data_IF_173301960049
#
_entry.id   IF_173301960049
#
_cell.length_a   1.000
_cell.length_b   1.000
_cell.length_c   1.000
_cell.angle_alpha   90.00
_cell.angle_beta   90.00
_cell.angle_gamma   90.00
#
_symmetry.space_group_name_H-M   'P 1'
#
loop_
_entity.id
_entity.type
_entity.pdbx_description
1 polymer ?
#
# COMPACT_ATOMS: atom_id res chain seq x y z
N UNK A 1 29.00 8.08 12.06
CA UNK A 1 28.28 9.07 11.10
C UNK A 1 27.70 8.16 10.44
N UNK A 2 26.40 8.47 10.53
CA UNK A 2 25.50 7.70 8.91
C UNK A 2 25.99 8.60 8.16
N UNK A 3 26.02 8.51 7.08
CA UNK A 3 26.70 8.84 5.66
C UNK A 3 25.60 9.13 4.57
N UNK A 4 24.59 9.87 5.21
CA UNK A 4 23.16 10.01 4.22
C UNK A 4 23.35 11.01 3.24
N UNK A 5 22.90 10.82 1.99
CA UNK A 5 22.94 12.07 1.05
C UNK A 5 22.49 13.41 1.80
N UNK A 6 23.33 14.93 1.25
CA UNK A 6 23.00 15.87 1.65
C UNK A 6 21.25 16.72 1.32
N UNK A 7 20.86 15.95 0.49
CA UNK A 7 19.43 16.77 0.32
C UNK A 7 18.51 16.13 1.32
N UNK A 8 18.83 14.89 1.69
CA UNK A 8 17.31 13.89 2.94
C UNK A 8 18.12 14.93 4.42
N UNK A 9 16.30 15.74 4.65
CA UNK A 9 16.35 15.70 5.74
C UNK A 9 14.96 15.57 6.22
N UNK A 10 15.09 14.78 7.72
CA UNK A 10 14.11 14.24 7.98
C UNK A 10 13.12 14.72 9.10
N UNK A 11 13.12 16.57 8.63
CA UNK A 11 12.24 17.41 9.27
C UNK A 11 11.09 17.06 8.43
N UNK A 12 11.37 16.77 6.62
CA UNK A 12 10.79 17.52 5.41
C UNK A 12 9.32 16.16 5.98
N UNK A 13 9.74 14.71 6.16
CA UNK A 13 8.75 13.56 6.16
C UNK A 13 7.14 13.81 6.89
N UNK A 14 5.91 13.63 6.22
CA UNK A 14 5.02 14.01 6.62
C UNK A 14 5.03 15.79 6.32
N UNK A 15 5.35 15.92 5.69
CA UNK A 15 5.39 17.52 4.83
C UNK A 15 4.94 17.42 3.49
N UNK A 16 4.15 18.51 2.98
CA UNK A 16 4.41 18.48 1.23
C UNK A 16 5.23 19.42 1.09
N UNK A 17 6.36 19.22 -0.15
CA UNK A 17 7.21 20.05 -0.56
C UNK A 17 7.28 19.23 -1.86
N UNK A 18 8.25 20.43 -3.02
CA UNK A 18 8.43 19.81 -3.87
C UNK A 18 10.35 19.12 -4.54
N UNK A 19 10.29 17.73 -4.25
CA UNK A 19 12.14 17.62 -4.33
C UNK A 19 12.70 18.06 -5.22
N UNK A 20 14.22 18.10 -4.38
CA UNK A 20 15.42 19.28 -5.31
C UNK A 20 15.65 17.77 -6.29
N UNK A 21 15.09 17.16 -7.84
CA UNK A 21 15.40 16.48 -8.43
C UNK A 21 16.76 16.19 -9.35
N UNK A 22 17.30 17.35 -9.29
CA UNK A 22 18.78 17.82 -9.65
C UNK A 22 19.81 17.48 -8.48
N UNK A 23 19.56 18.10 -7.01
CA UNK A 23 20.42 17.63 -6.17
C UNK A 23 20.01 16.47 -5.89
N UNK A 24 19.10 15.26 -5.91
CA UNK A 24 19.27 13.95 -5.76
C UNK A 24 19.96 13.43 -6.59
N UNK A 25 19.83 13.56 -7.97
CA UNK A 25 20.40 12.83 -9.14
C UNK A 25 22.42 13.26 -8.97
N UNK A 26 22.51 14.33 -8.67
CA UNK A 26 24.34 14.41 -8.23
C UNK A 26 24.42 13.67 -6.98
N UNK A 27 23.52 13.36 -6.20
CA UNK A 27 24.27 12.78 -5.03
C UNK A 27 24.14 11.31 -5.12
N UNK A 28 23.13 10.63 -6.33
CA UNK A 28 23.25 9.29 -6.97
C UNK A 28 24.49 8.95 -7.60
N UNK A 29 24.95 9.96 -8.14
CA UNK A 29 25.87 9.53 -9.53
C UNK A 29 27.24 9.90 -8.55
N UNK A 30 27.64 10.60 -7.00
CA UNK A 30 28.24 11.01 -6.55
C UNK A 30 28.45 9.67 -5.04
N UNK A 31 27.14 8.67 -4.75
CA UNK A 31 27.29 7.66 -4.29
C UNK A 31 28.11 6.47 -4.93
N UNK A 32 28.43 6.35 -6.46
CA UNK A 32 29.22 5.77 -7.21
C UNK A 32 28.57 3.95 -6.53
N UNK A 33 27.85 4.15 -6.69
CA UNK A 33 27.12 2.29 -6.39
C UNK A 33 27.14 1.22 -7.49
N UNK A 34 27.48 0.39 -7.49
CA UNK A 34 27.55 -0.97 -8.48
C UNK A 34 26.22 -0.75 -8.91
N UNK A 35 25.71 -0.80 -10.30
CA UNK A 35 24.34 -1.24 -10.55
C UNK A 35 23.71 -2.85 -10.06
N UNK A 36 22.32 -2.21 -10.02
CA UNK A 36 21.90 -3.56 -9.32
C UNK A 36 21.82 -5.28 -10.38
N UNK A 37 21.95 -4.65 -11.83
CA UNK A 37 21.66 -5.54 -12.66
C UNK A 37 23.76 -6.60 -11.77
N UNK A 38 24.02 -6.40 -11.14
CA UNK A 38 25.53 -6.85 -10.71
C UNK A 38 25.16 -7.94 -9.45
N UNK A 39 24.30 -7.42 -9.47
CA UNK A 39 24.09 -8.12 -7.39
C UNK A 39 24.30 -9.68 -7.69
N UNK A 40 24.75 -10.48 -6.60
CA UNK A 40 24.70 -11.70 -6.71
C UNK A 40 23.53 -12.33 -6.11
N UNK A 41 23.28 -11.39 -5.84
CA UNK A 41 21.67 -11.78 -4.27
C UNK A 41 21.10 -10.96 -5.10
N UNK A 42 19.20 -10.85 -5.39
CA UNK A 42 18.01 -10.67 -5.19
C UNK A 42 17.51 -9.81 -4.05
N UNK A 43 17.79 -9.08 -4.06
CA UNK A 43 16.82 -8.57 -2.27
C UNK A 43 15.60 -7.71 -3.19
N UNK A 44 15.02 -7.69 -2.72
CA UNK A 44 13.41 -6.91 -2.96
C UNK A 44 13.13 -6.19 -1.75
N UNK A 45 12.74 -5.26 -1.65
CA UNK A 45 11.80 -4.26 -0.93
C UNK A 45 10.66 -3.57 -1.45
N UNK A 46 9.40 -4.28 -0.58
CA UNK A 46 7.99 -3.71 -0.72
C UNK A 46 8.06 -3.08 -0.05
N UNK A 47 7.34 -1.60 -0.22
CA UNK A 47 6.67 -0.42 0.49
C UNK A 47 5.60 -0.37 0.35
N UNK A 48 4.56 -0.41 0.82
CA UNK A 48 3.12 -0.86 1.02
C UNK A 48 2.62 0.64 1.51
N UNK A 49 2.08 1.43 0.62
CA UNK A 49 0.75 2.69 0.92
C UNK A 49 1.46 3.71 1.62
N UNK A 50 2.96 4.20 1.63
CA UNK A 50 3.42 5.33 2.44
C UNK A 50 2.97 6.19 1.84
N UNK A 51 1.69 6.85 1.34
CA UNK A 51 1.05 7.67 0.88
C UNK A 51 0.55 9.02 2.12
N UNK A 52 1.00 9.87 1.15
CA UNK A 52 0.54 11.49 1.90
C UNK A 52 -0.80 11.32 2.63
N UNK A 53 -2.03 10.39 2.34
CA UNK A 53 -3.13 10.37 3.11
C UNK A 53 -2.89 9.95 4.33
N UNK A 54 -2.18 8.62 4.38
CA UNK A 54 -1.84 7.60 5.63
C UNK A 54 -0.88 8.53 6.53
N UNK A 55 -0.06 9.21 5.88
CA UNK A 55 0.88 9.66 6.69
C UNK A 55 1.21 10.77 6.97
N UNK A 56 0.52 12.01 6.56
CA UNK A 56 0.47 12.96 6.92
C UNK A 56 -0.60 13.51 7.94
N UNK A 57 0.07 13.90 9.59
CA UNK A 57 -0.79 14.30 10.48
C UNK A 57 -2.19 14.58 9.70
N UNK A 58 -2.22 15.51 8.29
CA UNK A 58 -3.32 16.25 8.22
C UNK A 58 -4.27 15.11 6.72
N UNK A 59 -3.71 13.93 6.31
CA UNK A 59 -4.19 13.03 5.61
C UNK A 59 -5.48 13.23 6.35
N UNK A 60 -6.43 12.49 4.91
CA UNK A 60 -8.04 11.64 5.04
C UNK A 60 -7.69 10.61 5.99
N UNK A 61 -6.88 9.67 6.13
CA UNK A 61 -6.98 8.45 7.06
C UNK A 61 -5.72 8.37 7.40
N UNK A 62 -4.83 9.40 8.67
CA UNK A 62 -3.80 9.59 8.97
C UNK A 62 -3.71 8.55 9.70
N UNK A 63 -1.79 7.48 9.55
CA UNK A 63 -2.18 6.27 10.75
C UNK A 63 -0.94 7.02 11.57
N UNK A 64 -1.30 7.03 12.74
CA UNK A 64 -0.15 7.71 14.02
C UNK A 64 1.12 6.73 13.98
N UNK A 65 2.22 7.17 14.24
CA UNK A 65 3.50 6.59 13.66
C UNK A 65 4.27 6.39 12.75
N UNK A 66 2.97 6.71 11.59
CA UNK A 66 4.03 6.70 10.02
C UNK A 66 5.16 7.39 9.57
N UNK A 67 5.11 8.52 10.07
CA UNK A 67 6.55 9.75 10.19
C UNK A 67 7.89 9.22 10.33
N UNK A 68 7.67 8.57 12.00
CA UNK A 68 9.08 7.52 12.60
C UNK A 68 8.94 6.78 11.16
N UNK A 69 7.89 5.81 10.91
CA UNK A 69 8.45 4.45 9.97
C UNK A 69 8.68 4.92 8.72
N UNK A 70 8.43 6.09 8.13
CA UNK A 70 9.13 6.17 7.11
C UNK A 70 10.65 6.65 7.22
N UNK A 71 10.40 7.67 8.22
CA UNK A 71 11.67 8.00 8.56
C UNK A 71 12.91 6.71 8.62
N UNK A 72 12.86 6.04 9.23
CA UNK A 72 13.34 4.20 9.39
C UNK A 72 13.34 3.64 8.35
N UNK A 73 12.52 3.97 7.55
CA UNK A 73 12.89 3.00 6.56
C UNK A 73 13.73 3.83 5.27
N UNK A 74 13.65 5.10 5.02
CA UNK A 74 14.44 5.85 4.15
C UNK A 74 15.99 5.54 4.46
N UNK A 75 16.29 5.54 6.11
CA UNK A 75 17.27 5.78 6.59
C UNK A 75 18.17 3.78 6.37
N UNK A 76 17.19 2.97 6.38
CA UNK A 76 16.98 1.82 6.08
C UNK A 76 17.47 1.66 4.61
N UNK A 77 16.74 2.69 3.67
CA UNK A 77 17.71 2.51 1.99
C UNK A 77 18.80 2.84 1.85
N UNK A 78 19.24 4.20 2.56
CA UNK A 78 20.63 4.94 2.36
C UNK A 78 21.19 3.92 2.79
N UNK A 79 21.28 3.40 4.18
CA UNK A 79 22.43 2.88 4.67
C UNK A 79 22.81 1.09 3.99
N UNK A 80 21.81 0.72 3.15
CA UNK A 80 21.77 -0.94 2.32
C UNK A 80 21.48 -0.45 0.94
N UNK A 81 21.70 0.58 0.69
CA UNK A 81 21.80 1.00 -0.68
C UNK A 81 22.15 -0.10 -2.19
N UNK A 82 23.55 -0.37 -1.23
CA UNK A 82 24.39 -1.30 -2.05
C UNK A 82 23.91 -2.44 -1.84
N UNK A 83 22.92 -3.34 -1.43
CA UNK A 83 22.31 -4.56 -1.15
C UNK A 83 21.43 -4.91 -1.86
N UNK A 84 20.41 -3.50 -1.91
CA UNK A 84 19.15 -3.53 -2.32
C UNK A 84 18.90 -3.66 -3.55
N UNK A 85 18.52 -4.31 -4.49
CA UNK A 85 18.53 -4.71 -5.74
C UNK A 85 17.16 -4.08 -6.40
N UNK A 86 16.10 -4.40 -5.92
CA UNK A 86 14.94 -3.71 -6.31
C UNK A 86 13.65 -2.87 -5.23
N UNK A 87 13.33 -1.90 -5.62
CA UNK A 87 12.18 -1.61 -4.82
C UNK A 87 11.09 -1.48 -5.64
N UNK A 88 9.87 -2.18 -4.66
CA UNK A 88 8.38 -1.71 -5.62
C UNK A 88 7.83 -0.65 -3.94
N UNK A 89 6.75 -0.33 -4.83
CA UNK A 89 6.24 1.05 -4.10
C UNK A 89 4.44 0.58 -4.42
N UNK A 90 3.54 0.30 -3.49
CA UNK A 90 2.35 0.33 -3.72
C UNK A 90 1.93 1.80 -3.28
N UNK A 91 0.60 1.93 -4.21
CA UNK A 91 -0.23 3.00 -4.07
C UNK A 91 -1.75 2.72 -4.09
N UNK A 92 -2.15 2.93 -3.00
CA UNK A 92 -3.54 2.78 -3.09
C UNK A 92 -4.50 3.94 -3.58
N UNK A 93 -5.63 3.50 -4.32
CA UNK A 93 -5.89 4.48 -5.41
C UNK A 93 -7.23 4.72 -5.70
N UNK A 94 -8.30 5.71 -5.04
CA UNK A 94 -9.53 5.18 -4.99
C UNK A 94 -10.42 6.57 -6.17
N UNK A 95 -11.23 5.69 -6.60
CA UNK A 95 -12.41 6.60 -7.41
C UNK A 95 -13.23 7.25 -6.42
N UNK A 96 -14.01 8.37 -6.68
CA UNK A 96 -15.24 9.18 -5.91
C UNK A 96 -16.18 7.69 -5.84
N UNK A 97 -16.58 6.88 -6.14
CA UNK A 97 -17.90 6.15 -6.59
C UNK A 97 -17.47 4.61 -6.09
N UNK A 98 -17.22 4.30 -4.94
CA UNK A 98 -16.98 2.56 -4.90
C UNK A 98 -17.41 2.42 -3.75
N UNK A 99 -17.75 0.82 -3.55
CA UNK A 99 -18.31 0.24 -2.78
C UNK A 99 -18.62 0.50 -1.06
N UNK A 100 -16.95 0.71 -0.96
CA UNK A 100 -16.91 1.31 0.55
C UNK A 100 -16.78 2.38 0.81
N UNK A 101 -17.53 3.33 -0.22
CA UNK A 101 -17.79 4.83 0.01
C UNK A 101 -19.00 5.28 0.37
N UNK A 102 -19.41 6.51 1.54
CA UNK A 102 -20.74 6.42 1.49
C UNK A 102 -21.74 6.64 0.76
N UNK A 103 -21.58 7.38 -0.01
CA UNK A 103 -22.33 7.78 -1.34
C UNK A 103 -23.21 6.34 -2.67
N UNK A 104 -22.55 5.05 -1.71
CA UNK A 104 -22.92 3.89 -2.32
C UNK A 104 -23.90 3.10 -1.63
N UNK A 105 -24.35 4.11 -0.67
CA UNK A 105 -25.32 3.38 0.22
C UNK A 105 -26.49 4.45 0.73
N UNK A 106 -27.31 4.28 1.56
CA UNK A 106 -28.69 4.79 1.91
C UNK A 106 -28.93 3.88 2.81
N UNK A 107 -29.80 4.39 3.85
CA UNK A 107 -30.73 4.30 5.26
C UNK A 107 -32.21 4.32 4.17
N UNK A 108 -33.19 4.16 5.08
CA UNK A 108 -34.59 4.05 4.41
C UNK A 108 -35.29 5.69 4.15
N UNK A 109 -34.62 6.58 4.82
CA UNK A 109 -34.86 7.94 4.90
C UNK A 109 -34.10 8.39 3.34
N UNK A 110 -32.64 7.67 3.10
CA UNK A 110 -31.94 8.59 1.90
C UNK A 110 -30.41 9.15 2.85
N UNK A 111 -29.98 9.01 4.07
CA UNK A 111 -29.01 9.25 4.37
C UNK A 111 -27.98 8.40 3.94
N UNK A 112 -26.72 8.66 3.74
CA UNK A 112 -25.70 8.35 3.58
C UNK A 112 -24.89 7.50 5.02
N UNK A 113 -24.50 6.82 5.20
CA UNK A 113 -23.59 5.83 6.08
C UNK A 113 -22.59 7.26 6.25
N UNK A 114 -22.13 7.53 7.44
CA UNK A 114 -21.15 8.06 8.54
C UNK A 114 -20.30 7.21 7.94
N UNK A 115 -18.57 7.77 8.18
CA UNK A 115 -17.06 7.39 7.92
C UNK A 115 -16.93 6.53 8.85
N UNK A 116 -16.56 5.17 8.89
CA UNK A 116 -16.50 3.96 10.00
C UNK A 116 -17.69 2.57 10.34
N UNK A 117 -18.98 3.64 9.61
CA UNK A 117 -19.73 2.64 9.65
C UNK A 117 -19.69 1.42 9.01
N UNK A 118 -19.94 0.30 9.70
CA UNK A 118 -19.67 -1.00 9.50
C UNK A 118 -21.19 -1.65 8.77
N UNK A 119 -20.97 -1.94 7.68
CA UNK A 119 -22.47 -2.76 7.09
C UNK A 119 -22.24 -4.14 7.43
N UNK A 120 -23.06 -4.91 7.97
CA UNK A 120 -23.24 -6.40 7.49
C UNK A 120 -24.11 -6.76 6.51
N UNK A 121 -24.20 -7.79 6.84
CA UNK A 121 -25.11 -9.01 5.40
C UNK A 121 -26.85 -8.48 6.01
N UNK A 122 -26.57 -8.61 7.70
CA UNK A 122 -28.14 -8.80 8.60
C UNK A 122 -28.38 -7.25 8.27
N UNK A 123 -27.67 -6.44 8.37
CA UNK A 123 -27.85 -4.84 8.32
C UNK A 123 -28.56 -4.96 6.74
N UNK A 124 -28.22 -5.37 5.41
CA UNK A 124 -28.90 -5.31 4.29
C UNK A 124 -30.32 -5.87 3.94
N UNK A 125 -30.43 -6.92 4.63
CA UNK A 125 -31.41 -8.27 5.05
C UNK A 125 -32.52 -7.25 5.92
N UNK A 126 -32.55 -6.52 7.01
CA UNK A 126 -32.91 -5.74 7.54
C UNK A 126 -33.59 -4.66 7.10
N UNK A 127 -32.95 -3.88 5.91
CA UNK A 127 -33.59 -2.75 5.02
C UNK A 127 -32.57 -1.85 5.77
N UNK A 128 -31.69 -1.89 6.94
CA UNK A 128 -30.88 -0.35 7.46
C UNK A 128 -30.07 -0.19 6.54
N UNK A 129 -29.32 -0.57 5.57
CA UNK A 129 -28.43 -0.05 4.65
C UNK A 129 -29.22 -0.88 3.44
N UNK A 130 -29.34 -0.08 2.13
CA UNK A 130 -29.05 0.02 0.65
C UNK A 130 -28.37 0.03 -0.03
N UNK A 131 -28.11 -0.66 -0.84
CA UNK A 131 -27.06 -0.19 -1.90
C UNK A 131 -27.88 0.62 -2.89
N UNK A 132 -27.22 1.75 -3.51
CA UNK A 132 -27.66 2.39 -4.39
C UNK A 132 -26.74 2.17 -5.63
N UNK A 133 -26.04 1.05 -5.93
CA UNK A 133 -24.98 0.37 -7.28
C UNK A 133 -25.42 -1.37 -6.79
N UNK A 134 -25.82 -1.20 -8.39
CA UNK A 134 -25.84 -2.58 -8.23
C UNK A 134 -25.62 -3.53 -7.24
N UNK A 135 -27.42 -3.24 -6.82
CA UNK A 135 -27.86 -4.00 -5.63
C UNK A 135 -27.44 -5.41 -5.55
N UNK A 136 -27.38 -6.45 -6.56
CA UNK A 136 -26.97 -7.92 -6.40
C UNK A 136 -25.97 -8.09 -6.32
N UNK A 137 -24.50 -7.19 -7.10
CA UNK A 137 -23.83 -6.95 -6.55
C UNK A 137 -23.25 -6.85 -4.91
N UNK A 138 -23.46 -6.21 -4.96
CA UNK A 138 -23.36 -5.46 -3.30
C UNK A 138 -23.51 -6.13 -2.41
N UNK A 139 -24.63 -6.80 -2.56
CA UNK A 139 -25.34 -7.42 -1.37
C UNK A 139 -24.34 -8.49 -1.19
N UNK A 140 -24.40 -9.47 -2.68
CA UNK A 140 -23.51 -10.61 -2.77
C UNK A 140 -21.91 -10.18 -2.38
N UNK A 141 -21.25 -9.06 -2.36
CA UNK A 141 -20.39 -8.39 -2.04
C UNK A 141 -20.21 -8.61 -0.13
N UNK A 142 -20.97 -7.84 0.08
CA UNK A 142 -21.18 -7.96 1.33
C UNK A 142 -21.36 -9.45 2.29
N UNK A 143 -22.08 -10.32 1.86
CA UNK A 143 -22.35 -11.29 1.90
C UNK A 143 -20.68 -12.46 2.07
N UNK A 144 -19.99 -12.48 1.29
CA UNK A 144 -18.79 -12.69 0.50
C UNK A 144 -17.97 -12.73 1.39
N UNK A 145 -17.83 -11.18 1.58
CA UNK A 145 -16.82 -10.75 3.09
C UNK A 145 -17.07 -10.71 3.70
N UNK A 146 -18.22 -11.45 4.47
CA UNK A 146 -18.27 -11.87 5.60
C UNK A 146 -17.81 -13.12 6.14
N UNK A 147 -18.36 -14.15 4.95
CA UNK A 147 -18.07 -15.63 4.69
C UNK A 147 -16.59 -15.97 4.31
N UNK A 148 -16.01 -15.13 3.18
CA UNK A 148 -14.55 -15.53 2.71
C UNK A 148 -13.62 -15.07 3.41
N UNK A 149 -13.73 -13.81 3.74
CA UNK A 149 -12.42 -12.65 4.21
C UNK A 149 -12.76 -12.37 5.51
N UNK A 150 -13.74 -13.26 6.03
CA UNK A 150 -14.08 -12.77 7.84
C UNK A 150 -13.93 -11.31 8.17
N UNK A 151 -14.30 -10.59 7.42
CA UNK A 151 -14.26 -8.73 7.67
C UNK A 151 -16.00 -8.54 7.48
N UNK A 152 -16.20 -7.49 7.84
CA UNK A 152 -17.65 -6.32 7.85
C UNK A 152 -16.83 -5.70 6.98
N UNK A 153 -17.53 -4.84 5.75
CA UNK A 153 -17.87 -3.80 4.76
C UNK A 153 -17.65 -2.42 5.72
N UNK A 154 -16.25 -1.74 5.61
CA UNK A 154 -16.14 -0.50 6.55
C UNK A 154 -16.41 0.41 5.36
N UNK A 155 -17.43 1.71 5.97
CA UNK A 155 -17.40 2.76 5.30
C UNK A 155 -15.90 3.34 5.72
N UNK A 156 -15.47 3.57 4.60
CA UNK A 156 -13.95 4.55 4.68
C UNK A 156 -14.65 6.08 4.32
N UNK A 157 -13.71 6.83 5.01
CA UNK A 157 -13.60 8.28 4.56
C UNK A 157 -12.83 8.28 3.08
N UNK A 158 -13.44 9.37 2.07
CA UNK A 158 -12.42 9.37 0.96
C UNK A 158 -11.38 9.65 1.57
N UNK A 159 -10.17 8.71 0.50
CA UNK A 159 -8.95 8.79 1.21
C UNK A 159 -7.57 8.76 -0.11
N UNK A 160 -6.64 9.00 -0.83
CA UNK A 160 -5.92 8.79 -1.45
C UNK A 160 -6.47 8.61 -2.99
N UNK A 161 -7.70 9.60 -3.48
CA UNK A 161 -8.29 9.76 -4.42
C UNK A 161 -7.08 9.93 -6.14
N UNK A 162 -7.38 9.24 -6.41
CA UNK A 162 -6.96 9.09 -7.57
C UNK A 162 -6.89 11.04 -8.76
N UNK A 163 -5.53 11.29 -8.49
CA UNK A 163 -5.48 12.35 -8.83
C UNK A 163 -5.23 13.56 -7.76
N UNK A 164 -5.70 12.88 -6.89
CA UNK A 164 -5.28 14.18 -5.72
C UNK A 164 -3.73 14.41 -5.04
N UNK A 165 -3.41 15.20 -4.49
CA UNK A 165 -2.27 14.77 -3.59
C UNK A 165 -2.35 13.85 -2.42
N UNK A 166 -3.29 13.63 -1.93
CA UNK A 166 -3.50 12.75 -1.03
C UNK A 166 -2.97 11.18 -1.42
N UNK A 167 -3.15 10.95 -2.41
CA UNK A 167 -2.86 9.48 -3.24
C UNK A 167 -0.88 9.50 -3.80
N UNK A 168 -0.32 10.31 -3.83
CA UNK A 168 1.52 10.66 -3.52
C UNK A 168 2.09 9.96 -2.84
N UNK A 169 2.67 9.39 -3.02
CA UNK A 169 4.21 8.71 -1.66
C UNK A 169 4.47 9.97 -0.90
N UNK A 170 5.04 10.08 0.05
CA UNK A 170 5.25 10.98 0.85
C UNK A 170 6.69 11.16 0.33
N UNK A 171 6.85 12.87 -0.03
CA UNK A 171 8.00 12.90 -1.04
C UNK A 171 9.36 13.23 -0.23
N UNK A 172 9.91 12.84 0.36
CA UNK A 172 11.09 12.34 1.60
C UNK A 172 10.90 11.22 0.61
N UNK A 173 10.31 10.07 1.11
CA UNK A 173 10.33 8.71 0.93
C UNK A 173 10.32 8.62 -0.59
N UNK A 174 9.82 9.26 -1.39
CA UNK A 174 10.14 9.48 -3.09
C UNK A 174 11.37 9.51 -3.08
N UNK A 175 12.18 10.86 -2.74
CA UNK A 175 12.99 11.30 -2.94
C UNK A 175 14.40 10.04 -2.40
N UNK A 176 14.08 9.51 -1.89
CA UNK A 176 14.91 7.97 -1.58
C UNK A 176 14.87 6.84 -2.40
N UNK A 177 13.51 6.55 -2.87
CA UNK A 177 13.29 5.99 -3.94
C UNK A 177 13.77 6.23 -5.18
N UNK A 178 13.93 7.62 -5.31
CA UNK A 178 14.61 8.15 -7.03
C UNK A 178 15.53 8.05 -6.63
N UNK A 179 16.38 8.40 -5.26
CA UNK A 179 18.38 8.46 -5.18
C UNK A 179 18.55 6.79 -5.62
N UNK A 180 17.78 6.01 -5.39
CA UNK A 180 17.71 4.45 -5.09
C UNK A 180 17.98 4.24 -6.55
N UNK A 181 17.21 4.48 -7.18
CA UNK A 181 16.89 4.19 -8.76
C UNK A 181 17.93 4.23 -9.59
N UNK A 182 18.56 5.97 -9.12
CA UNK A 182 19.37 6.52 -10.35
C UNK A 182 21.16 5.69 -9.69
N UNK A 183 20.89 5.44 -8.06
CA UNK A 183 22.58 5.33 -8.10
C UNK A 183 23.10 3.72 -7.70
N UNK A 184 21.72 2.94 -8.19
CA UNK A 184 21.93 1.29 -8.77
C UNK A 184 21.67 0.89 -10.12
N UNK A 185 21.22 1.97 -10.51
CA UNK A 185 20.67 2.11 -12.37
C UNK A 185 19.48 1.31 -12.15
N UNK A 186 18.62 0.97 -11.29
CA UNK A 186 17.46 -0.03 -11.73
C UNK A 186 15.87 0.96 -11.55
N UNK A 187 14.76 0.56 -12.22
CA UNK A 187 13.53 1.41 -11.94
C UNK A 187 12.83 0.46 -10.62
N UNK A 188 12.18 1.57 -9.90
CA UNK A 188 11.53 1.30 -8.98
C UNK A 188 10.02 0.81 -9.77
N UNK A 189 9.59 -0.45 -9.25
CA UNK A 189 8.20 -1.13 -9.77
C UNK A 189 6.98 -0.48 -8.91
N UNK A 190 6.35 0.22 -9.56
CA UNK A 190 5.11 1.06 -9.17
C UNK A 190 3.72 0.00 -9.36
N UNK A 191 3.23 -0.35 -8.32
CA UNK A 191 1.97 -1.29 -7.72
C UNK A 191 0.59 -0.04 -7.33
N UNK A 192 -0.48 -0.03 -8.82
CA UNK A 192 -1.36 0.69 -7.93
C UNK A 192 -2.63 -0.13 -7.89
N UNK A 193 -3.28 -0.71 -6.74
CA UNK A 193 -4.69 -1.01 -6.40
C UNK A 193 -5.58 -0.43 -5.88
N UNK A 194 -6.84 -0.71 -5.58
CA UNK A 194 -7.90 -0.10 -5.05
C UNK A 194 -8.74 0.51 -6.16
N UNK A 195 -8.61 0.73 -7.36
CA UNK A 195 -9.47 1.59 -8.39
C UNK A 195 -10.47 1.32 -8.76
N UNK A 196 -10.69 -0.64 -8.46
CA UNK A 196 -11.86 -1.43 -8.70
C UNK A 196 -13.28 -0.61 -7.69
N UNK A 197 -14.47 -0.49 -8.46
CA UNK A 197 -15.41 0.44 -7.50
C UNK A 197 -16.28 -0.83 -7.14
N UNK A 198 -16.30 -2.00 -7.57
CA UNK A 198 -17.11 -3.31 -7.00
C UNK A 198 -16.37 -3.86 -5.60
N UNK A 199 -15.12 -3.69 -4.96
CA UNK A 199 -14.26 -4.57 -4.32
C UNK A 199 -13.90 -3.74 -3.57
N UNK A 200 -12.81 -3.95 -2.19
CA UNK A 200 -11.94 -3.31 -1.52
C UNK A 200 -10.65 -4.16 -2.01
N UNK A 201 -9.74 -3.45 -1.59
CA UNK A 201 -8.77 -4.28 -2.16
C UNK A 201 -7.11 -3.88 -0.95
N UNK A 202 -7.59 -4.37 0.01
CA UNK A 202 -5.66 -4.13 0.89
C UNK A 202 -4.67 -4.71 0.54
N UNK A 203 -4.61 -5.89 0.07
CA UNK A 203 -3.74 -6.85 -0.10
C UNK A 203 -3.21 -6.08 -1.74
N UNK A 204 -2.09 -6.22 -1.74
CA UNK A 204 -0.98 -5.69 -3.12
C UNK A 204 -1.34 -7.29 -4.06
N UNK A 205 -1.90 -8.01 -3.48
CA UNK A 205 -1.48 -9.42 -4.56
C UNK A 205 -3.32 -9.35 -4.63
N UNK A 206 -4.35 -9.31 -4.49
CA UNK A 206 -5.65 -9.81 -4.87
C UNK A 206 -6.58 -8.82 -4.15
N UNK A 207 -7.61 -8.39 -4.60
CA UNK A 207 -8.65 -7.86 -3.79
C UNK A 207 -9.29 -8.83 -2.92
N UNK A 208 -10.67 -7.85 -2.27
CA UNK A 208 -11.08 -9.03 -1.05
C UNK A 208 -11.92 -10.10 -1.55
N UNK A 209 -12.47 -9.35 -2.44
CA UNK A 209 -13.30 -10.45 -3.43
C UNK A 209 -13.36 -10.61 -4.58
N UNK A 210 -13.03 -11.06 -5.47
CA UNK A 210 -12.44 -11.75 -6.91
C UNK A 210 -13.73 -11.02 -7.60
N UNK A 211 -13.10 -9.86 -8.89
CA UNK A 211 -14.40 -9.32 -9.43
C UNK A 211 -14.29 -10.15 -11.24
N UNK A 212 -15.09 -10.61 -11.60
CA UNK A 212 -14.73 -11.12 -12.31
C UNK A 212 -14.66 -10.38 -13.59
N UNK A 213 -14.16 -11.12 -14.54
CA UNK A 213 -13.96 -10.45 -16.29
C UNK A 213 -13.14 -9.15 -15.93
N UNK A 214 -12.43 -8.39 -15.08
CA UNK A 214 -11.60 -7.14 -14.58
C UNK A 214 -10.25 -7.50 -14.56
N UNK A 215 -9.47 -6.60 -15.34
CA UNK A 215 -8.54 -7.01 -15.51
C UNK A 215 -7.86 -7.20 -14.71
N UNK A 216 -7.55 -6.76 -13.35
CA UNK A 216 -7.09 -6.29 -11.89
C UNK A 216 -8.24 -7.35 -11.10
N UNK A 217 -9.14 -8.04 -11.36
CA UNK A 217 -9.94 -8.45 -10.42
C UNK A 217 -9.37 -9.96 -9.71
N UNK A 218 -8.18 -10.10 -10.10
CA UNK A 218 -8.40 -11.72 -9.40
C UNK A 218 -6.20 -11.11 -8.70
N UNK A 219 -6.07 -12.39 -8.58
CA UNK A 219 -4.83 -12.46 -7.98
C UNK A 219 -3.18 -12.04 -9.31
N UNK A 220 -2.22 -10.50 -8.55
CA UNK A 220 -1.32 -10.40 -9.39
C UNK A 220 -0.06 -11.35 -9.27
N UNK A 221 -0.34 -12.84 -10.08
CA UNK A 221 0.33 -13.98 -10.40
C UNK A 221 1.97 -12.93 -11.12
N UNK A 222 2.17 -12.16 -11.40
CA UNK A 222 3.43 -11.65 -12.13
C UNK A 222 4.13 -11.17 -10.84
N UNK A 223 3.28 -10.32 -10.11
CA UNK A 223 3.80 -9.74 -8.96
C UNK A 223 4.39 -10.99 -8.19
N UNK A 224 3.81 -12.18 -7.43
CA UNK A 224 4.10 -13.42 -7.00
C UNK A 224 5.13 -14.20 -7.48
N UNK A 225 5.07 -14.62 -8.92
CA UNK A 225 6.74 -14.49 -9.55
C UNK A 225 7.80 -13.71 -9.10
N UNK A 226 7.67 -12.37 -9.40
CA UNK A 226 8.60 -11.34 -9.26
C UNK A 226 9.15 -11.56 -7.78
N UNK A 227 8.26 -11.96 -6.53
CA UNK A 227 8.44 -12.20 -5.19
C UNK A 227 9.01 -13.43 -5.17
N UNK A 228 8.87 -14.91 -5.86
CA UNK A 228 9.30 -15.72 -5.54
C UNK A 228 10.84 -16.16 -6.49
N UNK A 229 11.24 -15.01 -7.42
CA UNK A 229 12.72 -15.39 -8.09
C UNK A 229 12.97 -14.74 -7.29
N UNK A 230 12.96 -13.50 -5.63
CA UNK A 230 14.09 -12.86 -5.17
C UNK A 230 14.49 -14.02 -3.94
N UNK A 231 15.68 -13.58 -3.71
CA UNK A 231 16.26 -14.33 -2.76
C UNK A 231 16.32 -13.61 -1.10
N UNK A 232 15.89 -12.68 -1.43
CA UNK A 232 15.26 -11.88 0.12
C UNK A 232 14.06 -10.73 -0.24
N UNK A 233 12.95 -10.81 0.40
CA UNK A 233 12.07 -9.74 0.04
C UNK A 233 11.93 -8.98 1.79
N UNK A 234 11.58 -7.85 1.42
CA UNK A 234 11.85 -7.27 3.04
C UNK A 234 10.28 -6.07 2.71
N UNK A 235 9.29 -6.67 3.28
CA UNK A 235 8.32 -6.05 3.73
C UNK A 235 8.29 -4.45 4.25
N UNK A 236 7.62 -3.62 4.47
CA UNK A 236 7.24 -2.40 5.25
C UNK A 236 6.12 -1.52 4.41
N UNK A 237 5.49 -0.67 5.17
CA UNK A 237 4.51 0.24 5.20
C UNK A 237 3.02 0.55 5.68
N UNK A 238 2.25 1.03 5.01
CA UNK A 238 1.29 1.46 5.99
C UNK A 238 0.14 0.83 5.49
N UNK A 239 -1.23 0.04 6.01
CA UNK A 239 -1.04 0.17 7.73
C UNK A 239 -0.49 -1.06 8.13
N UNK A 240 0.00 -1.33 9.52
CA UNK A 240 0.01 -2.71 9.35
C UNK A 240 -1.13 -3.75 9.99
N UNK A 241 -1.87 -2.87 10.53
CA UNK A 241 -3.46 -3.67 10.96
C UNK A 241 -4.27 -4.14 9.60
N UNK A 242 -4.16 -3.68 8.45
CA UNK A 242 -4.67 -3.67 7.24
C UNK A 242 -3.81 -3.78 5.57
N UNK A 243 -3.53 -3.30 4.91
CA UNK A 243 -3.03 -3.01 3.49
C UNK A 243 -1.74 -3.91 3.53
N UNK A 244 -0.88 -3.91 4.92
CA UNK A 244 0.26 -4.87 5.28
C UNK A 244 0.47 -6.47 5.58
N UNK A 245 -0.58 -6.39 6.57
CA UNK A 245 -1.57 -7.49 7.17
C UNK A 245 -1.74 -8.49 6.10
N UNK A 246 -3.04 -7.71 5.25
CA UNK A 246 -3.41 -8.74 4.28
C UNK A 246 -2.66 -9.56 3.07
N UNK A 247 -1.37 -8.16 2.90
CA UNK A 247 -0.59 -8.96 1.58
C UNK A 247 0.09 -9.87 1.82
N UNK A 248 0.56 -9.71 3.89
CA UNK A 248 1.47 -10.88 3.94
C UNK A 248 0.66 -12.03 4.64
N UNK A 249 -0.76 -12.17 4.55
CA UNK A 249 -1.46 -13.12 5.17
C UNK A 249 -2.07 -14.02 3.23
N UNK A 250 -1.85 -13.14 2.67
CA UNK A 250 -1.81 -13.64 1.00
C UNK A 250 -0.88 -14.19 0.80
N UNK A 251 0.93 -13.75 1.24
CA UNK A 251 2.02 -14.21 0.77
C UNK A 251 2.08 -15.72 1.13
N UNK A 252 1.69 -15.53 2.43
CA UNK A 252 1.55 -16.83 3.54
C UNK A 252 1.01 -18.21 2.97
N UNK A 253 -0.36 -17.58 2.21
CA UNK A 253 -1.51 -18.51 1.53
C UNK A 253 -0.72 -19.30 0.10
N UNK A 254 -0.90 -17.98 -0.60
CA UNK A 254 0.00 -18.66 -2.03
C UNK A 254 1.51 -19.53 -2.04
N UNK A 255 2.57 -19.42 -1.15
CA UNK A 255 3.75 -19.78 -0.56
C UNK A 255 3.84 -20.89 0.15
N UNK A 256 2.68 -21.31 0.89
CA UNK A 256 2.61 -22.38 1.81
C UNK A 256 2.87 -23.89 1.43
N UNK A 257 2.68 -24.00 -0.18
CA UNK A 257 3.15 -25.28 -0.80
C UNK A 257 4.92 -24.92 -1.23
N UNK A 258 5.34 -23.84 -0.59
CA UNK A 258 6.72 -23.43 -1.26
C UNK A 258 7.17 -22.76 0.32
N UNK A 259 7.50 -23.98 0.83
CA UNK A 259 8.21 -23.05 2.01
C UNK A 259 9.57 -22.53 1.98
N UNK A 260 10.22 -22.75 1.21
CA UNK A 260 11.61 -21.88 0.49
C UNK A 260 11.27 -20.78 0.28
N UNK A 261 10.43 -20.58 -0.22
CA UNK A 261 9.65 -19.03 -0.39
C UNK A 261 9.61 -18.08 0.29
N UNK A 262 8.37 -18.81 1.86
CA UNK A 262 8.25 -18.21 3.10
C UNK A 262 9.53 -17.84 3.40
N UNK A 263 9.96 -18.36 4.02
CA UNK A 263 11.71 -18.42 4.42
C UNK A 263 12.90 -16.92 3.73
N UNK A 264 12.21 -16.76 2.55
CA UNK A 264 13.03 -15.37 2.12
C UNK A 264 12.15 -14.27 2.68
N UNK A 265 11.33 -14.08 3.04
CA UNK A 265 10.40 -13.00 3.25
C UNK A 265 10.63 -12.90 5.11
N UNK A 266 10.93 -11.44 5.09
CA UNK A 266 10.99 -10.66 6.26
C UNK A 266 10.15 -9.31 6.39
N UNK A 267 9.69 -9.37 7.54
CA UNK A 267 8.91 -7.87 7.79
C UNK A 267 10.09 -7.04 8.71
N UNK A 268 9.70 -5.53 8.19
CA UNK A 268 10.27 -4.49 8.95
C UNK A 268 9.56 -3.99 9.70
N UNK A 269 8.99 -4.69 10.81
CA UNK A 269 8.28 -4.00 12.07
C UNK A 269 8.85 -2.72 12.07
N UNK A 270 9.78 -2.32 11.89
CA UNK A 270 10.14 -1.19 12.69
C UNK A 270 9.60 0.04 11.55
N UNK A 271 8.82 -0.43 10.42
CA UNK A 271 8.57 0.25 9.31
C UNK A 271 7.23 0.39 9.11
N UNK A 272 6.23 0.41 10.02
CA UNK A 272 5.16 0.15 10.06
C UNK A 272 4.18 0.42 11.34
N UNK A 273 3.09 1.11 11.12
CA UNK A 273 2.23 1.33 12.00
C UNK A 273 0.57 0.90 12.03
N UNK A 274 0.14 0.71 13.09
CA UNK A 274 -1.67 0.09 12.53
C UNK A 274 -2.05 1.13 12.76
N UNK A 275 -3.61 1.41 12.22
CA UNK A 275 -4.72 1.98 12.15
C UNK A 275 -5.41 1.61 13.40
N UNK A 276 -5.27 3.03 14.32
CA UNK A 276 -5.77 2.96 15.44
C UNK A 276 -7.68 3.09 15.16
N UNK A 277 -8.21 2.25 15.80
CA UNK A 277 -9.98 2.21 15.20
C UNK A 277 -10.22 3.26 16.64
N UNK A 278 -11.26 4.43 16.66
CA UNK A 278 -11.92 4.66 17.59
C UNK A 278 -12.57 4.11 18.62
#
# INVERSE_FOLDING_TARGET
MNNYPNFYNPQNIGSLFYPDYGAIAAAAEAANLPPAAQDKQNVHLVVIDMQVDFCHSNGSLHVPGSVGDIQRLIEFIYTHADRITNITCSLDSHLPHQIFHAAWWADAQGNHPAPFTLISYEDIKAGKWRPLVDPVWSTNYVKKLEEQAKKVLTIWPYHVMIGSIGNALDPELFSAVMWHSLARKTQPTWLTKGSIPLTEHYSIIQPEVPVPNHPLGGKNKAFLDTLADADVVLIAGEAESHCVLETVEDLVEDFSAKPDALQKIYFLRDCTSPVLHP
#
